data_IF_813609508360
#
_entry.id   IF_813609508360
#
_cell.length_a   1.000
_cell.length_b   1.000
_cell.length_c   1.000
_cell.angle_alpha   90.00
_cell.angle_beta   90.00
_cell.angle_gamma   90.00
#
_symmetry.space_group_name_H-M   'P 1'
#
loop_
_entity.id
_entity.type
_entity.pdbx_description
1 polymer ?
#
# COMPACT_ATOMS: atom_id res chain seq x y z
N UNK A 1 0.18 -2.29 7.00
CA UNK A 1 -1.17 -2.08 6.51
C UNK A 1 -1.07 -3.18 5.00
N UNK A 2 -2.36 -3.75 4.63
CA UNK A 2 -2.55 -4.91 3.59
C UNK A 2 -2.45 -4.22 2.07
N UNK A 3 -2.27 -4.83 1.20
CA UNK A 3 -1.30 -4.35 -0.27
C UNK A 3 -2.53 -3.86 -0.59
N UNK A 4 -2.96 -2.36 -0.63
CA UNK A 4 -3.85 -1.35 -1.36
C UNK A 4 -2.93 -1.13 -2.38
N UNK A 5 -3.95 -1.72 -4.01
CA UNK A 5 -3.29 -0.88 -5.01
C UNK A 5 -2.46 0.86 -4.99
N UNK A 6 -1.60 0.80 -5.98
CA UNK A 6 -1.09 1.74 -6.05
C UNK A 6 -2.28 3.24 -6.18
N UNK A 7 -2.99 3.06 -7.40
CA UNK A 7 -4.25 3.40 -8.18
C UNK A 7 -5.09 3.83 -6.30
N UNK A 8 -4.99 3.06 -5.73
CA UNK A 8 -5.90 3.73 -4.64
C UNK A 8 -5.68 4.30 -3.75
N UNK A 9 -6.72 5.05 -2.73
CA UNK A 9 -6.12 6.09 -1.65
C UNK A 9 -5.01 5.76 -0.78
N UNK A 10 -3.99 6.15 -0.56
CA UNK A 10 -3.05 6.35 0.25
C UNK A 10 -2.89 6.89 1.49
N UNK A 11 -2.20 6.75 2.71
CA UNK A 11 -1.77 7.80 3.43
C UNK A 11 -2.89 8.17 4.31
N UNK A 12 -3.81 7.37 4.89
CA UNK A 12 -4.82 7.24 5.75
C UNK A 12 -4.64 7.25 7.30
N UNK A 13 -2.83 6.95 7.62
CA UNK A 13 -2.83 7.08 9.02
C UNK A 13 -2.37 8.61 9.46
N UNK A 14 -2.40 9.51 8.52
CA UNK A 14 -1.46 10.48 8.02
C UNK A 14 -2.23 11.75 8.29
N UNK A 15 -3.53 11.36 8.42
CA UNK A 15 -5.34 12.77 8.31
C UNK A 15 -6.07 11.89 9.31
N UNK A 16 -6.95 12.98 9.54
CA UNK A 16 -7.56 13.12 10.42
C UNK A 16 -9.38 12.13 9.51
N UNK A 17 -9.19 12.15 8.11
CA UNK A 17 -10.18 11.88 7.37
C UNK A 17 -10.86 10.27 7.75
N UNK A 18 -9.77 9.01 8.11
CA UNK A 18 -10.11 7.96 8.00
C UNK A 18 -10.65 7.85 10.00
N UNK A 19 -11.27 7.10 10.13
CA UNK A 19 -12.22 6.56 11.47
C UNK A 19 -10.73 7.03 12.22
N UNK A 20 -11.32 7.61 13.06
CA UNK A 20 -9.97 7.99 14.50
C UNK A 20 -9.98 6.68 15.66
N UNK A 21 -8.48 6.65 15.57
CA UNK A 21 -8.26 5.39 16.51
C UNK A 21 -6.65 4.88 15.94
N UNK A 22 -6.34 5.28 14.65
CA UNK A 22 -4.74 4.65 14.42
C UNK A 22 -4.30 5.89 13.28
N UNK A 23 -3.55 7.04 14.14
CA UNK A 23 -3.18 8.35 13.95
C UNK A 23 -1.40 8.13 13.83
N UNK A 24 -0.76 8.38 13.19
CA UNK A 24 0.62 8.71 13.67
C UNK A 24 1.07 9.86 14.24
N UNK A 25 -0.12 10.74 14.50
CA UNK A 25 -0.12 12.31 15.12
C UNK A 25 0.60 12.85 14.33
N UNK A 26 0.26 13.10 12.76
CA UNK A 26 0.80 13.91 11.98
C UNK A 26 -0.32 14.06 10.58
N UNK A 27 -0.87 15.18 10.46
CA UNK A 27 -1.68 15.73 9.42
C UNK A 27 -0.93 16.34 8.36
N UNK A 28 -1.57 15.53 6.78
CA UNK A 28 -0.49 16.11 5.90
C UNK A 28 -1.78 16.71 4.74
N UNK A 29 -1.86 18.05 4.78
CA UNK A 29 -3.27 18.21 3.98
C UNK A 29 -2.86 17.37 2.75
N UNK A 30 -1.79 17.75 1.93
CA UNK A 30 -1.84 16.98 0.36
C UNK A 30 -2.29 15.91 0.41
N UNK A 31 -2.25 14.69 1.16
CA UNK A 31 -2.48 13.64 1.75
C UNK A 31 -4.26 13.39 1.87
N UNK A 32 -4.83 14.72 2.52
CA UNK A 32 -5.98 14.48 2.85
C UNK A 32 -6.87 14.84 1.19
N UNK A 33 -6.31 15.80 0.81
CA UNK A 33 -7.08 16.06 -0.21
C UNK A 33 -6.30 15.27 -1.97
N UNK A 34 -5.64 14.79 -1.58
CA UNK A 34 -5.30 13.12 -2.76
C UNK A 34 -5.77 12.14 -2.86
N UNK A 35 -6.06 12.21 -1.12
CA UNK A 35 -7.01 10.50 -0.96
C UNK A 35 -8.16 11.15 -1.05
N UNK A 36 -8.83 12.45 -1.04
CA UNK A 36 -10.52 12.54 -1.52
C UNK A 36 -10.48 12.52 -3.40
N UNK A 37 -9.83 13.20 -3.88
CA UNK A 37 -9.43 13.48 -5.53
C UNK A 37 -9.48 11.66 -6.04
N UNK A 38 -8.34 10.51 -5.53
CA UNK A 38 -8.41 9.38 -5.45
C UNK A 38 -9.42 9.06 -5.68
N UNK A 39 -10.33 8.75 -4.52
CA UNK A 39 -11.45 8.00 -4.26
C UNK A 39 -12.75 8.43 -4.90
N UNK A 40 -12.99 10.00 -5.75
CA UNK A 40 -13.98 10.45 -6.29
C UNK A 40 -13.62 10.21 -7.92
N UNK A 41 -12.53 9.93 -7.82
CA UNK A 41 -12.23 9.42 -9.59
C UNK A 41 -12.05 8.27 -9.89
N UNK A 42 -12.95 7.85 -11.24
CA UNK A 42 -13.18 6.13 -11.68
C UNK A 42 -12.44 5.69 -12.63
N UNK A 43 -11.45 6.75 -13.08
CA UNK A 43 -10.24 6.55 -13.99
C UNK A 43 -8.58 5.90 -13.17
N UNK A 44 -8.64 4.62 -13.47
CA UNK A 44 -7.13 3.83 -12.90
C UNK A 44 -6.18 4.62 -13.09
N UNK A 45 -5.87 5.27 -14.37
CA UNK A 45 -4.71 6.13 -14.95
C UNK A 45 -4.24 7.34 -14.16
N UNK A 46 -5.50 8.17 -13.88
CA UNK A 46 -5.77 9.60 -13.23
C UNK A 46 -5.42 9.39 -12.11
N UNK A 47 -5.93 8.33 -11.26
CA UNK A 47 -6.02 7.91 -9.96
C UNK A 47 -4.36 7.92 -9.61
N UNK A 48 -3.66 7.32 -10.59
CA UNK A 48 -2.42 6.74 -10.19
C UNK A 48 -1.40 8.43 -10.66
N UNK A 49 -1.47 9.05 -11.53
CA UNK A 49 -0.99 10.19 -11.60
C UNK A 49 -1.46 11.04 -10.03
N UNK A 50 -2.76 11.52 -9.70
CA UNK A 50 -2.85 12.16 -8.40
C UNK A 50 -1.60 11.30 -7.59
N UNK A 51 -1.77 10.13 -7.24
CA UNK A 51 -0.89 9.51 -6.00
C UNK A 51 0.36 9.77 -6.40
N UNK A 52 1.29 9.59 -7.71
CA UNK A 52 2.48 10.04 -8.20
C UNK A 52 2.71 11.75 -7.70
N UNK A 53 1.91 12.65 -8.33
CA UNK A 53 1.83 13.72 -7.74
C UNK A 53 2.25 14.44 -6.43
N UNK A 54 1.88 12.80 -5.67
CA UNK A 54 1.86 13.18 -3.72
C UNK A 54 3.09 12.29 -2.91
N UNK A 55 3.47 11.55 -4.07
CA UNK A 55 4.89 10.73 -3.60
C UNK A 55 5.81 12.01 -4.15
N UNK A 56 6.07 12.38 -4.69
CA UNK A 56 6.47 13.68 -5.11
C UNK A 56 6.50 14.45 -4.18
N UNK A 57 5.46 15.28 -3.76
CA UNK A 57 5.23 15.89 -2.99
C UNK A 57 5.92 15.56 -1.39
N UNK A 58 5.72 14.54 -0.75
CA UNK A 58 6.84 13.75 0.32
C UNK A 58 7.74 13.47 -0.02
N UNK A 59 8.39 13.30 -1.26
CA UNK A 59 9.79 13.19 -1.70
C UNK A 59 10.25 14.60 -1.52
N UNK A 60 10.13 15.50 -1.21
CA UNK A 60 10.52 17.00 -1.80
C UNK A 60 10.32 17.05 -0.22
N UNK A 61 9.24 17.52 0.70
CA UNK A 61 9.41 17.66 2.30
C UNK A 61 9.95 16.54 3.05
N UNK A 62 10.26 15.85 2.64
CA UNK A 62 11.28 14.40 3.63
C UNK A 62 10.42 13.79 4.63
N UNK A 63 8.97 13.85 4.89
CA UNK A 63 8.45 13.82 5.77
C UNK A 63 8.54 11.91 6.11
N UNK A 64 8.88 11.37 5.65
CA UNK A 64 8.92 9.69 5.39
C UNK A 64 10.62 9.42 5.13
N UNK A 65 11.17 8.65 6.18
CA UNK A 65 12.57 8.03 5.93
C UNK A 65 12.05 6.98 4.73
N UNK A 66 12.45 6.76 3.76
CA UNK A 66 12.24 5.94 2.58
C UNK A 66 12.80 4.59 3.15
N UNK A 67 12.90 3.19 3.12
CA UNK A 67 13.74 2.08 3.71
C UNK A 67 13.51 1.53 2.36
N UNK A 68 14.74 0.83 2.08
CA UNK A 68 14.53 -0.81 1.34
C UNK A 68 14.69 -1.51 1.85
N UNK A 69 13.79 -2.40 1.67
CA UNK A 69 13.75 -3.59 2.59
C UNK A 69 13.61 -4.78 1.39
N UNK A 70 14.76 -5.72 2.00
CA UNK A 70 14.98 -7.01 1.45
C UNK A 70 14.07 -7.58 1.44
N UNK A 71 13.19 -8.61 0.48
CA UNK A 71 12.10 -9.20 0.37
C UNK A 71 12.29 -10.17 1.79
N UNK A 72 11.25 -10.30 2.00
CA UNK A 72 10.71 -11.51 2.97
C UNK A 72 10.20 -12.50 2.43
N UNK A 73 10.54 -13.79 2.96
CA UNK A 73 10.65 -15.10 1.86
C UNK A 73 9.62 -15.66 2.87
N UNK A 74 8.48 -16.54 1.97
CA UNK A 74 7.40 -17.30 2.35
C UNK A 74 7.97 -18.46 2.47
N UNK A 75 7.64 -19.18 3.72
CA UNK A 75 7.87 -20.88 3.89
C UNK A 75 6.54 -21.46 3.86
N UNK A 76 6.48 -22.50 2.70
CA UNK A 76 5.91 -23.10 3.09
C UNK A 76 5.84 -25.37 2.38
N UNK A 77 4.67 -25.94 2.63
CA UNK A 77 5.32 -27.29 2.22
C UNK A 77 5.08 -27.57 0.60
N UNK A 78 5.75 -27.91 0.04
CA UNK A 78 6.13 -27.70 -1.31
C UNK A 78 5.79 -29.49 -1.66
N UNK A 79 5.46 -29.93 -1.08
CA UNK A 79 4.30 -31.37 -1.40
C UNK A 79 2.43 -31.00 -1.38
N UNK A 80 2.34 -29.78 -0.93
CA UNK A 80 1.06 -29.00 -0.98
C UNK A 80 0.96 -28.35 -2.00
N UNK A 81 1.59 -27.39 -1.84
CA UNK A 81 2.02 -26.09 -2.67
C UNK A 81 3.23 -26.24 -3.53
N UNK A 82 2.59 -25.98 -5.37
CA UNK A 82 3.59 -26.11 -6.41
C UNK A 82 4.12 -24.51 -6.71
N UNK A 83 3.20 -23.74 -6.26
CA UNK A 83 3.86 -22.23 -6.55
C UNK A 83 3.12 -21.51 -5.59
N UNK A 84 2.96 -19.98 -4.88
CA UNK A 84 2.72 -19.12 -4.64
C UNK A 84 3.78 -17.72 -4.51
N UNK A 85 2.84 -17.12 -5.41
CA UNK A 85 3.25 -15.86 -5.62
C UNK A 85 2.64 -14.66 -5.22
N UNK A 86 3.07 -14.33 -3.90
CA UNK A 86 2.37 -13.50 -3.30
C UNK A 86 2.23 -11.91 -4.02
N UNK A 87 2.03 -10.98 -3.59
CA UNK A 87 1.62 -9.65 -3.98
C UNK A 87 3.15 -8.76 -3.00
N UNK A 88 4.14 -7.95 -3.98
CA UNK A 88 5.10 -7.50 -3.25
C UNK A 88 4.58 -6.24 -2.06
N UNK A 89 4.81 -6.30 -0.87
CA UNK A 89 4.26 -5.98 0.51
C UNK A 89 5.14 -5.90 1.70
N UNK A 90 4.79 -4.59 2.14
CA UNK A 90 6.10 -4.33 3.67
C UNK A 90 5.73 -5.28 4.55
N UNK A 91 4.87 -5.94 4.49
CA UNK A 91 3.82 -6.85 5.56
C UNK A 91 3.49 -8.04 4.73
N UNK A 92 3.90 -8.93 3.75
CA UNK A 92 3.73 -10.05 2.97
C UNK A 92 3.51 -11.28 3.92
N UNK A 93 3.94 -11.37 4.94
CA UNK A 93 4.14 -12.23 5.62
C UNK A 93 3.20 -13.21 6.20
N UNK A 94 1.74 -12.35 6.05
CA UNK A 94 0.59 -12.66 7.29
C UNK A 94 -0.53 -13.16 6.36
N UNK A 95 -1.01 -12.50 5.42
CA UNK A 95 -2.45 -12.76 5.12
C UNK A 95 -2.75 -12.56 3.46
N UNK A 96 -1.47 -13.13 2.47
CA UNK A 96 -1.86 -13.16 1.09
C UNK A 96 -2.21 -14.75 0.52
N UNK A 97 -3.13 -15.12 1.19
CA UNK A 97 -3.46 -17.04 0.88
C UNK A 97 -4.23 -16.76 -0.47
N UNK A 98 -4.29 -15.94 -1.66
CA UNK A 98 -4.57 -15.31 -3.07
C UNK A 98 -3.48 -16.57 -3.41
N UNK A 99 -3.95 -16.99 -5.17
CA UNK A 99 -2.50 -16.97 -6.02
C UNK A 99 -1.54 -18.30 -5.27
N UNK A 100 -2.21 -19.02 -4.18
CA UNK A 100 -1.83 -20.61 -3.91
C UNK A 100 -2.51 -21.21 -5.17
N UNK A 101 -0.98 -22.15 -5.65
CA UNK A 101 -1.54 -23.35 -6.81
C UNK A 101 -1.33 -24.56 -6.02
N UNK A 102 -2.02 -25.20 -5.90
CA UNK A 102 -1.60 -26.58 -5.04
C UNK A 102 -0.77 -27.71 -6.09
N UNK A 103 0.18 -28.49 -5.40
CA UNK A 103 0.39 -29.71 -5.80
C UNK A 103 -0.50 -30.35 -6.06
N UNK A 104 -0.77 -30.66 -7.27
CA UNK A 104 -1.70 -32.08 -8.06
C UNK A 104 -0.81 -33.28 -7.51
#
# INVERSE_FOLDING_TARGET
>A
STTIPFDWPHGSTETSITRGGFGCGIEIPKIAETFDKVSAESDAAKRFEYNEEMVDYLYDQMIFAGTVQVPTLVVYNPNSISGWLGTPSMFATMNEFEHIELAR
#
